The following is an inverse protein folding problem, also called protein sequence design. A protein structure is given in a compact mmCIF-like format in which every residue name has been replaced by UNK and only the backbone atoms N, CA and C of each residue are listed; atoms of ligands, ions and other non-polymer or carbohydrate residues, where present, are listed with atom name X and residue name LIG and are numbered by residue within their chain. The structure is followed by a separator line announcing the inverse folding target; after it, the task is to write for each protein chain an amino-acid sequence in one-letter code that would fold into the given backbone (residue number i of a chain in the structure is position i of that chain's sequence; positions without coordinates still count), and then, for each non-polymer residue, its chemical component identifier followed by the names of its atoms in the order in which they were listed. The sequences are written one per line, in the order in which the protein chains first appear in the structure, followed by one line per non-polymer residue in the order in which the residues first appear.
data_IF_122686217385
#
_entry.id   IF_122686217385
#
_cell.length_a   1.000
_cell.length_b   1.000
_cell.length_c   1.000
_cell.angle_alpha   90.00
_cell.angle_beta   90.00
_cell.angle_gamma   90.00
#
_symmetry.space_group_name_H-M   'P 1'
#
loop_
_entity.id
_entity.type
_entity.pdbx_description
1 polymer ?
#
# COMPACT_ATOMS: atom_id res chain seq x y z
N UNK A 1 3.54 -24.69 13.06
CA UNK A 1 3.25 -24.57 14.37
C UNK A 1 2.55 -23.37 15.08
N UNK A 2 1.62 -23.10 15.53
CA UNK A 2 0.39 -22.49 15.60
C UNK A 2 1.06 -21.56 16.63
N UNK A 3 1.10 -19.99 16.62
CA UNK A 3 2.18 -19.29 18.32
C UNK A 3 0.42 -19.01 18.91
N UNK A 4 0.72 -19.01 20.02
CA UNK A 4 -0.17 -18.94 21.20
C UNK A 4 0.25 -17.83 21.86
N UNK A 5 -1.13 -16.93 20.99
CA UNK A 5 -0.88 -15.50 21.55
C UNK A 5 -1.48 -15.20 22.80
N UNK A 6 -2.47 -15.80 23.34
CA UNK A 6 -2.57 -16.24 25.01
C UNK A 6 -1.86 -16.39 25.72
N UNK A 7 -0.89 -17.07 25.81
CA UNK A 7 -0.03 -17.78 26.65
C UNK A 7 1.05 -16.59 26.18
N UNK A 8 1.56 -16.00 25.17
CA UNK A 8 2.77 -15.08 24.99
C UNK A 8 2.16 -13.33 26.11
N UNK A 9 1.00 -13.27 25.54
CA UNK A 9 0.40 -12.24 26.56
C UNK A 9 0.65 -12.33 27.58
N UNK A 10 -0.30 -13.53 28.44
CA UNK A 10 -0.43 -13.87 29.99
C UNK A 10 0.68 -13.73 30.41
N UNK A 11 1.73 -14.26 29.95
CA UNK A 11 3.30 -14.13 30.36
C UNK A 11 3.74 -12.70 30.02
N UNK A 12 3.69 -12.19 28.97
CA UNK A 12 4.28 -10.84 28.77
C UNK A 12 3.35 -9.74 29.55
N UNK A 13 2.49 -9.50 29.49
CA UNK A 13 1.56 -8.81 30.57
C UNK A 13 1.35 -8.85 31.74
N UNK A 14 1.57 -10.27 32.25
CA UNK A 14 1.01 -10.72 33.62
C UNK A 14 0.07 -10.56 34.12
N UNK A 15 -0.92 -10.71 32.94
CA UNK A 15 -2.35 -11.41 33.51
C UNK A 15 -2.55 -12.44 32.50
N UNK A 16 -3.62 -12.97 33.76
CA UNK A 16 -4.52 -14.22 33.86
C UNK A 16 -4.95 -14.78 32.52
N UNK A 17 -4.83 -16.14 31.84
CA UNK A 17 -5.43 -15.72 30.37
C UNK A 17 -6.80 -15.67 29.99
N UNK A 18 -7.34 -16.07 30.69
CA UNK A 18 -9.24 -15.80 31.18
C UNK A 18 -9.31 -14.48 31.08
N UNK A 19 -8.66 -13.44 31.24
CA UNK A 19 -8.51 -12.33 31.15
C UNK A 19 -8.48 -11.43 29.65
N UNK A 20 -7.82 -12.10 28.38
CA UNK A 20 -7.32 -12.29 27.47
C UNK A 20 -8.11 -13.09 26.43
N UNK A 21 -8.74 -12.14 24.99
CA UNK A 21 -9.70 -13.02 24.02
C UNK A 21 -9.37 -12.62 22.56
N UNK A 22 -8.65 -13.71 22.20
CA UNK A 22 -8.30 -13.69 21.11
C UNK A 22 -9.29 -13.33 19.33
N UNK A 23 -9.20 -12.46 18.60
CA UNK A 23 -9.85 -12.41 17.44
C UNK A 23 -8.97 -12.31 16.30
N UNK A 24 -8.90 -13.33 15.26
CA UNK A 24 -8.28 -13.59 14.09
C UNK A 24 -8.61 -12.35 13.35
N UNK A 25 -7.66 -12.04 12.83
CA UNK A 25 -8.00 -10.33 11.64
C UNK A 25 -8.19 -11.34 10.77
N UNK A 26 -8.24 -10.97 9.44
CA UNK A 26 -8.36 -11.20 7.70
C UNK A 26 -7.17 -10.39 7.35
N UNK A 27 -6.99 -10.60 6.00
CA UNK A 27 -6.58 -9.74 5.37
C UNK A 27 -4.81 -10.10 5.17
N UNK A 28 -4.28 -10.55 5.81
CA UNK A 28 -2.43 -10.24 5.65
C UNK A 28 -2.46 -11.18 4.97
N UNK A 29 -1.56 -11.29 4.23
CA UNK A 29 -0.94 -12.60 3.52
C UNK A 29 0.73 -12.94 4.04
N UNK A 30 1.21 -12.06 4.55
CA UNK A 30 2.69 -12.35 4.96
C UNK A 30 2.46 -12.99 6.89
N UNK A 31 1.57 -12.25 7.22
CA UNK A 31 1.60 -12.22 8.89
C UNK A 31 0.32 -12.66 9.26
N UNK A 32 0.61 -13.59 10.73
CA UNK A 32 -0.26 -14.07 11.50
C UNK A 32 -0.95 -12.85 12.25
N UNK A 33 -2.27 -12.08 12.10
CA UNK A 33 -2.63 -10.95 12.91
C UNK A 33 -3.68 -11.06 13.72
N UNK A 34 -3.85 -10.93 15.00
CA UNK A 34 -4.74 -11.02 15.92
C UNK A 34 -5.62 -9.72 16.69
N UNK A 35 -6.46 -9.64 16.93
CA UNK A 35 -6.97 -8.56 17.85
C UNK A 35 -7.20 -9.24 19.16
N UNK A 36 -6.27 -8.68 20.35
CA UNK A 36 -6.31 -9.29 21.87
C UNK A 36 -7.43 -7.95 22.34
N UNK A 37 -8.32 -8.69 22.93
CA UNK A 37 -9.18 -7.90 24.22
C UNK A 37 -8.93 -8.32 25.36
N UNK A 38 -9.08 -7.44 26.44
CA UNK A 38 -9.00 -7.59 27.76
C UNK A 38 -10.13 -6.94 28.88
N UNK A 39 -10.50 -7.42 29.41
CA UNK A 39 -11.14 -7.21 30.16
C UNK A 39 -10.63 -7.87 32.03
N UNK A 40 -10.50 -6.89 32.98
CA UNK A 40 -10.48 -5.76 32.58
C UNK A 40 -9.46 -4.88 31.68
N UNK A 41 -9.37 -3.61 30.86
CA UNK A 41 -8.51 -3.01 30.14
C UNK A 41 -7.05 -3.10 30.30
N UNK A 42 -5.94 -3.63 29.83
CA UNK A 42 -5.25 -3.39 30.08
C UNK A 42 -4.24 -2.75 30.22
N UNK A 43 -3.13 -2.43 31.22
CA UNK A 43 -2.22 -1.40 32.01
C UNK A 43 -1.30 -1.73 31.05
N UNK A 44 -0.68 -0.60 29.79
CA UNK A 44 0.75 -0.45 29.28
C UNK A 44 1.36 0.41 29.54
N UNK A 45 1.35 1.31 30.85
CA UNK A 45 2.43 2.10 31.30
C UNK A 45 3.91 2.23 31.23
N UNK A 46 4.08 0.44 31.05
CA UNK A 46 5.84 -0.06 31.33
C UNK A 46 6.16 -0.03 29.74
N UNK A 47 5.16 0.29 28.77
CA UNK A 47 5.28 0.34 26.87
C UNK A 47 4.81 1.78 27.11
N UNK A 48 5.29 2.96 27.71
CA UNK A 48 5.26 4.26 27.95
C UNK A 48 3.94 4.66 27.24
N UNK A 49 2.51 4.06 27.67
CA UNK A 49 1.18 4.57 27.48
C UNK A 49 0.59 4.90 28.57
N UNK A 50 -0.06 5.89 28.67
CA UNK A 50 -0.64 6.31 30.02
C UNK A 50 -1.96 6.16 30.46
N UNK A 51 -2.70 5.46 29.49
CA UNK A 51 -3.65 5.18 29.54
C UNK A 51 -4.16 3.13 29.38
N UNK A 52 -4.76 2.71 30.44
CA UNK A 52 -5.14 0.88 29.84
C UNK A 52 -5.71 1.17 28.93
N UNK A 53 -6.01 0.01 28.01
CA UNK A 53 -6.82 0.03 26.93
C UNK A 53 -7.26 -1.38 26.66
N UNK A 54 -8.26 -0.82 26.01
CA UNK A 54 -9.74 -2.19 26.04
C UNK A 54 -8.95 -3.29 25.12
N UNK A 55 -8.18 -2.90 23.67
CA UNK A 55 -7.27 -3.73 23.26
C UNK A 55 -6.66 -3.44 22.59
N UNK A 56 -5.66 -4.07 21.95
CA UNK A 56 -4.18 -4.15 20.89
C UNK A 56 -4.50 -5.08 20.01
N UNK A 57 -3.77 -4.47 18.42
CA UNK A 57 -3.58 -5.72 17.65
C UNK A 57 -2.16 -6.07 17.29
N UNK A 58 -1.55 -7.14 17.41
CA UNK A 58 -0.56 -8.48 17.56
C UNK A 58 -0.16 -9.08 16.06
N UNK A 59 0.76 -8.56 15.44
CA UNK A 59 0.92 -9.38 14.30
C UNK A 59 2.17 -10.10 14.91
N UNK A 60 2.50 -11.75 14.20
CA UNK A 60 3.46 -12.50 14.44
C UNK A 60 3.98 -12.90 13.12
N UNK A 61 5.12 -13.04 12.76
CA UNK A 61 5.77 -12.83 11.47
C UNK A 61 6.53 -14.42 11.56
N UNK A 62 6.14 -15.17 10.90
CA UNK A 62 6.18 -16.54 10.81
C UNK A 62 7.30 -16.46 9.59
N UNK A 63 8.68 -17.71 9.51
CA UNK A 63 9.69 -17.18 8.52
C UNK A 63 9.40 -17.95 6.88
N UNK A 64 7.77 -17.61 7.01
CA UNK A 64 7.14 -18.19 5.69
C UNK A 64 6.05 -17.00 5.47
N UNK A 65 5.40 -17.06 4.51
CA UNK A 65 4.10 -16.46 3.80
C UNK A 65 3.41 -17.20 5.24
N UNK A 66 2.12 -16.48 5.78
CA UNK A 66 1.44 -16.95 6.80
C UNK A 66 -0.05 -17.78 5.74
N UNK A 67 -0.38 -17.34 4.45
CA UNK A 67 -1.38 -18.15 3.85
C UNK A 67 -0.34 -19.08 2.99
N UNK A 68 0.90 -19.05 2.70
CA UNK A 68 1.66 -20.37 2.16
C UNK A 68 2.81 -20.29 3.14
N UNK A 69 2.76 -21.17 3.97
CA UNK A 69 3.91 -22.21 4.38
C UNK A 69 5.50 -22.55 3.55
N UNK A 70 4.97 -22.96 2.18
CA UNK A 70 6.02 -23.64 1.28
C UNK A 70 6.83 -22.11 0.97
N UNK A 71 6.19 -21.36 1.05
CA UNK A 71 7.00 -20.06 0.30
C UNK A 71 7.87 -19.36 1.70
N UNK A 72 9.37 -19.25 1.62
CA UNK A 72 9.92 -18.39 2.70
C UNK A 72 9.75 -16.78 2.63
N UNK A 73 10.10 -16.17 4.28
CA UNK A 73 9.58 -15.33 3.86
C UNK A 73 10.11 -14.61 4.62
N UNK A 74 11.21 -13.29 4.71
CA UNK A 74 12.38 -12.75 5.78
C UNK A 74 11.54 -12.24 7.07
N UNK A 75 11.61 -12.46 7.98
CA UNK A 75 10.86 -11.57 9.89
C UNK A 75 11.80 -10.61 9.46
N UNK A 76 12.30 -10.08 9.29
CA UNK A 76 12.95 -8.53 9.43
C UNK A 76 12.39 -7.38 8.56
N UNK A 77 10.76 -7.55 8.28
CA UNK A 77 9.63 -7.33 7.64
C UNK A 77 9.38 -6.70 8.77
N UNK A 78 9.23 -7.22 10.15
CA UNK A 78 8.50 -7.14 11.31
C UNK A 78 8.93 -5.88 11.99
N UNK A 79 10.84 -6.09 11.88
CA UNK A 79 11.39 -4.70 12.25
C UNK A 79 11.70 -3.76 11.89
N UNK A 80 11.03 -3.44 10.47
CA UNK A 80 10.87 -2.34 9.34
C UNK A 80 9.19 -1.77 10.29
N UNK A 81 8.59 -2.44 10.16
CA UNK A 81 6.77 -2.23 10.62
C UNK A 81 7.40 -1.42 12.08
N UNK A 82 7.90 -1.80 13.18
CA UNK A 82 8.05 -1.85 13.80
C UNK A 82 8.80 -0.39 14.06
N UNK A 83 9.91 0.09 13.37
CA UNK A 83 10.75 0.87 13.63
C UNK A 83 9.65 1.86 12.13
N UNK A 84 8.55 1.55 11.36
CA UNK A 84 8.35 2.46 10.68
C UNK A 84 7.04 3.25 12.01
N UNK A 85 6.48 2.44 12.64
CA UNK A 85 5.36 3.21 13.69
C UNK A 85 6.44 3.91 14.62
N UNK A 86 7.74 3.87 15.12
CA UNK A 86 8.12 4.62 16.02
C UNK A 86 8.77 5.68 15.04
N UNK A 87 9.03 5.89 14.10
CA UNK A 87 9.58 7.09 13.41
C UNK A 87 8.00 7.61 13.01
N UNK A 88 6.84 7.49 12.40
CA UNK A 88 6.03 8.03 11.97
C UNK A 88 4.98 8.56 13.04
N UNK A 89 5.32 8.51 14.80
CA UNK A 89 4.54 8.98 15.54
C UNK A 89 5.05 9.74 16.06
N UNK A 90 4.48 10.99 15.90
CA UNK A 90 5.03 12.30 16.71
C UNK A 90 5.31 12.69 17.96
N UNK A 91 4.92 11.34 18.66
CA UNK A 91 4.95 10.94 20.10
C UNK A 91 6.32 10.50 20.53
N UNK A 92 7.01 9.97 19.54
CA UNK A 92 7.88 8.84 19.85
C UNK A 92 9.14 9.74 20.12
N UNK A 93 10.00 9.08 21.14
CA UNK A 93 11.53 9.92 21.43
C UNK A 93 11.99 10.51 20.19
N UNK A 94 12.31 9.80 18.99
CA UNK A 94 12.73 9.73 17.81
C UNK A 94 11.83 9.82 16.67
N UNK A 95 10.81 10.70 16.57
CA UNK A 95 9.95 10.97 15.25
C UNK A 95 10.84 11.56 14.10
N UNK A 96 10.10 11.16 13.01
CA UNK A 96 10.81 11.49 11.80
C UNK A 96 9.87 12.84 11.47
N UNK A 97 10.84 14.29 10.95
CA UNK A 97 9.75 15.34 11.06
C UNK A 97 8.55 15.26 10.35
N UNK A 98 8.45 14.24 9.34
CA UNK A 98 6.59 13.90 8.56
C UNK A 98 5.98 13.28 9.46
N UNK A 99 6.27 12.54 10.70
CA UNK A 99 5.27 12.62 11.71
C UNK A 99 4.59 13.71 11.92
N UNK A 100 4.82 14.97 12.12
CA UNK A 100 4.06 16.20 12.00
C UNK A 100 2.75 16.30 11.57
N UNK A 101 2.89 15.87 10.16
CA UNK A 101 1.60 15.76 9.11
C UNK A 101 0.40 15.24 10.26
N UNK A 102 0.76 13.93 10.94
CA UNK A 102 -0.53 13.00 11.77
C UNK A 102 -0.86 14.51 12.69
N UNK A 103 -0.16 15.65 12.88
CA UNK A 103 -1.25 16.81 13.69
C UNK A 103 -1.49 17.67 12.66
N UNK A 104 -1.20 17.97 12.11
CA UNK A 104 -2.32 18.61 10.65
C UNK A 104 -3.19 17.53 10.19
N UNK A 105 -2.87 16.54 10.15
CA UNK A 105 -4.31 15.55 9.62
C UNK A 105 -4.77 14.91 10.66
N UNK A 106 -5.76 15.60 11.67
CA UNK A 106 -5.92 14.60 12.56
C UNK A 106 -7.11 13.75 12.46
N UNK A 107 -7.50 13.81 11.38
CA UNK A 107 -8.07 12.67 10.36
C UNK A 107 -7.40 11.18 9.90
N UNK A 108 -6.19 11.37 10.21
CA UNK A 108 -4.80 10.54 9.54
C UNK A 108 -4.88 9.64 10.72
N UNK A 109 -5.14 8.55 11.02
CA UNK A 109 -4.56 7.47 12.04
C UNK A 109 -3.43 6.63 11.20
N UNK A 110 -2.22 6.10 12.25
CA UNK A 110 -1.53 5.31 11.96
C UNK A 110 -1.74 4.64 13.44
N UNK A 111 -1.39 3.05 13.35
CA UNK A 111 -1.24 2.47 14.59
C UNK A 111 0.23 2.83 15.34
N UNK A 112 0.53 3.38 16.53
CA UNK A 112 1.26 3.42 17.81
C UNK A 112 2.27 2.58 17.83
N UNK A 113 3.12 1.83 17.89
CA UNK A 113 3.98 1.11 18.68
C UNK A 113 3.71 0.60 20.07
N UNK A 114 3.55 0.08 20.30
CA UNK A 114 3.36 -0.88 21.74
C UNK A 114 4.74 -1.69 22.28
N UNK A 115 4.95 -2.46 21.35
CA UNK A 115 6.33 -3.76 21.64
C UNK A 115 6.34 -4.14 20.42
N UNK A 116 8.24 -4.58 20.26
CA UNK A 116 8.22 -5.52 19.58
C UNK A 116 9.60 -6.60 20.24
N UNK A 117 9.21 -8.09 20.19
CA UNK A 117 9.85 -8.99 20.77
C UNK A 117 10.55 -9.93 19.34
N UNK A 118 12.18 -9.03 19.09
CA UNK A 118 12.35 -9.95 17.56
C UNK A 118 12.54 -10.96 17.97
N UNK A 119 12.87 -11.71 18.96
CA UNK A 119 13.32 -13.57 19.52
C UNK A 119 12.11 -13.84 19.35
N UNK A 120 10.76 -13.68 19.48
CA UNK A 120 9.28 -14.07 19.49
C UNK A 120 8.96 -14.05 18.05
N UNK A 121 9.73 -12.86 16.78
CA UNK A 121 8.62 -12.32 15.71
C UNK A 121 7.56 -11.83 15.88
N UNK A 122 7.48 -10.72 16.71
CA UNK A 122 5.57 -10.31 17.56
C UNK A 122 6.14 -8.52 17.88
N UNK A 123 5.17 -8.03 16.93
CA UNK A 123 4.70 -6.35 16.68
C UNK A 123 3.67 -6.27 17.42
N UNK A 124 2.89 -5.77 18.59
CA UNK A 124 2.34 -5.66 19.13
C UNK A 124 2.18 -3.72 18.78
N UNK A 125 0.59 -3.28 18.73
CA UNK A 125 0.47 -1.80 18.32
C UNK A 125 -0.71 -1.50 19.14
N UNK A 126 -1.49 -0.61 18.76
CA UNK A 126 -2.33 0.15 19.24
C UNK A 126 -3.59 -0.28 18.02
N UNK A 127 -4.80 -1.06 19.06
CA UNK A 127 -5.98 -1.02 18.00
C UNK A 127 -6.46 -0.01 17.31
N UNK A 128 -7.19 0.45 16.00
CA UNK A 128 -8.09 1.09 15.78
C UNK A 128 -9.17 0.93 15.64
N UNK A 129 -9.57 0.11 16.09
CA UNK A 129 -11.23 0.08 16.26
C UNK A 129 -11.70 -1.33 15.61
N UNK A 130 -12.88 -1.80 16.31
CA UNK A 130 -13.30 -2.95 15.82
C UNK A 130 -14.55 -3.05 14.31
N UNK A 131 -14.34 -1.67 13.90
CA UNK A 131 -15.55 -0.63 12.73
C UNK A 131 -14.80 -0.76 12.10
N UNK A 132 -13.60 -0.93 11.27
CA UNK A 132 -13.20 -0.31 10.46
C UNK A 132 -13.29 -1.27 9.22
N UNK A 133 -13.01 -0.90 8.12
CA UNK A 133 -13.59 -1.60 6.88
C UNK A 133 -12.25 -0.89 6.09
N UNK A 134 -11.45 -1.91 4.50
CA UNK A 134 -10.60 -1.50 4.13
C UNK A 134 -11.62 -0.54 3.16
N UNK A 135 -10.27 0.51 2.48
CA UNK A 135 -11.23 1.13 1.76
C UNK A 135 -12.15 0.61 0.03
N UNK A 136 -11.74 -0.36 -0.23
CA UNK A 136 -12.23 -1.61 -0.92
C UNK A 136 -13.80 -1.96 -0.22
N UNK A 137 -13.51 -2.16 0.41
CA UNK A 137 -14.68 -2.73 1.46
C UNK A 137 -15.38 -1.75 2.09
N UNK A 138 -15.20 -0.49 2.31
CA UNK A 138 -16.28 0.96 2.45
C UNK A 138 -16.63 1.13 0.93
N UNK A 139 -16.17 1.25 0.01
CA UNK A 139 -16.36 1.54 -1.45
C UNK A 139 -17.86 0.49 -1.69
N UNK A 140 -17.70 -0.34 -1.56
CA UNK A 140 -18.22 -1.35 -1.79
C UNK A 140 -19.40 -2.03 -0.62
N UNK A 141 -19.37 -1.00 0.33
CA UNK A 141 -20.86 -1.56 1.29
C UNK A 141 -22.06 -1.11 1.38
N UNK A 142 -22.98 -1.95 2.18
CA UNK A 142 -24.44 -1.52 2.14
C UNK A 142 -25.05 -1.21 3.24
N UNK A 143 -25.72 0.24 3.51
CA UNK A 143 -25.46 0.86 1.97
C UNK A 143 -24.33 1.87 1.55
N UNK A 144 -23.92 2.27 0.27
CA UNK A 144 -23.06 2.55 0.19
C UNK A 144 -22.50 4.00 1.00
N UNK A 145 -21.23 4.09 0.45
CA UNK A 145 -21.01 5.75 0.67
C UNK A 145 -21.65 7.08 -0.08
N UNK A 146 -22.29 7.82 0.87
CA UNK A 146 -22.54 8.98 -0.06
C UNK A 146 -21.13 9.89 -1.35
N UNK A 147 -21.67 10.51 -1.98
CA UNK A 147 -20.64 11.31 -2.96
C UNK A 147 -19.85 12.23 -2.16
N UNK A 148 -20.52 13.09 -1.31
CA UNK A 148 -19.95 13.59 -0.32
C UNK A 148 -18.62 13.13 0.25
N UNK A 149 -18.95 11.84 1.11
CA UNK A 149 -17.96 11.11 1.78
C UNK A 149 -16.93 10.84 0.73
N UNK A 150 -17.80 10.13 0.21
CA UNK A 150 -16.28 9.48 -1.00
C UNK A 150 -15.53 10.52 -1.80
N UNK A 151 -15.93 11.72 -1.92
CA UNK A 151 -15.22 13.07 -2.34
C UNK A 151 -14.65 13.40 -0.91
N UNK A 152 -14.76 13.48 0.27
CA UNK A 152 -14.45 14.32 1.29
C UNK A 152 -12.74 13.26 1.27
N UNK A 153 -13.13 11.70 1.69
CA UNK A 153 -11.91 10.91 1.66
C UNK A 153 -11.03 11.00 1.12
N UNK A 154 -11.46 10.69 -0.65
CA UNK A 154 -10.59 11.11 -1.55
C UNK A 154 -9.44 12.22 -1.49
N UNK A 155 -10.35 13.20 -1.03
CA UNK A 155 -9.69 14.84 -1.17
C UNK A 155 -8.81 14.68 0.00
N UNK A 156 -8.79 14.16 1.03
CA UNK A 156 -7.80 14.09 2.45
C UNK A 156 -7.16 13.03 2.22
N UNK A 157 -7.08 11.96 1.68
CA UNK A 157 -6.10 10.82 1.14
C UNK A 157 -5.03 11.53 0.36
N UNK A 158 -5.92 12.20 -1.39
CA UNK A 158 -4.96 13.00 -1.64
C UNK A 158 -3.85 13.56 -1.30
N UNK A 159 -4.55 14.65 -0.48
CA UNK A 159 -3.86 16.13 -0.08
C UNK A 159 -2.70 15.41 0.66
N UNK A 160 -2.85 14.09 2.11
CA UNK A 160 -2.00 13.71 2.50
C UNK A 160 -0.60 12.92 2.40
N UNK A 161 -1.02 12.36 0.98
CA UNK A 161 -0.27 11.53 0.27
C UNK A 161 1.06 12.53 -0.48
N UNK A 162 0.40 13.38 -0.87
CA UNK A 162 1.43 14.46 -1.59
C UNK A 162 1.84 15.19 -0.67
N UNK A 163 1.40 15.61 0.81
CA UNK A 163 2.66 16.12 1.67
C UNK A 163 3.52 15.77 1.97
N UNK A 164 2.99 13.73 2.12
CA UNK A 164 3.82 12.85 2.81
C UNK A 164 4.88 12.74 1.50
N UNK A 165 5.15 12.71 0.22
CA UNK A 165 6.05 12.33 -0.60
C UNK A 165 6.36 13.59 -0.65
N UNK A 166 6.54 14.76 -0.48
CA UNK A 166 6.91 16.11 -0.50
C UNK A 166 8.02 16.39 1.13
N UNK A 167 7.12 16.15 2.03
CA UNK A 167 7.94 15.87 3.40
C UNK A 167 8.98 14.89 3.32
N UNK A 168 9.18 13.59 2.83
CA UNK A 168 9.68 12.62 2.65
C UNK A 168 11.31 12.63 1.72
N UNK A 169 10.81 13.84 0.76
CA UNK A 169 11.55 13.68 -0.82
C UNK A 169 12.97 14.24 -0.58
N UNK A 170 14.11 13.47 -1.17
CA UNK A 170 15.53 13.65 -1.01
C UNK A 170 15.81 13.26 0.26
N UNK A 171 15.49 12.08 1.26
CA UNK A 171 15.47 11.73 2.41
C UNK A 171 17.26 11.89 2.33
N UNK A 172 18.24 12.72 3.57
CA UNK A 172 19.08 12.58 4.15
C UNK A 172 20.03 11.00 4.41
N UNK A 173 21.04 10.93 4.39
CA UNK A 173 21.95 9.67 5.04
C UNK A 173 21.62 8.90 6.29
N UNK A 174 20.95 10.59 6.84
CA UNK A 174 20.95 9.96 8.61
C UNK A 174 19.20 9.23 8.94
N UNK A 175 18.38 9.87 7.78
CA UNK A 175 17.08 9.54 7.59
C UNK A 175 16.80 7.88 7.10
N UNK A 176 18.02 7.79 6.26
CA UNK A 176 18.18 6.58 5.26
C UNK A 176 18.22 5.41 6.77
N UNK A 177 19.34 5.45 7.20
CA UNK A 177 19.69 5.14 8.31
C UNK A 177 18.88 4.81 9.29
N UNK A 178 17.98 5.46 9.68
CA UNK A 178 16.57 5.16 10.60
C UNK A 178 15.67 4.49 9.81
N UNK A 179 15.43 4.30 8.59
CA UNK A 179 14.66 3.64 7.51
C UNK A 179 15.05 2.71 6.41
N UNK A 180 16.43 2.18 7.36
CA UNK A 180 16.36 0.66 5.44
C UNK A 180 15.43 -0.40 5.69
N UNK A 181 15.02 -0.36 4.76
CA UNK A 181 13.98 -1.44 3.95
C UNK A 181 14.58 -2.10 2.30
N UNK A 182 16.62 -2.13 2.29
CA UNK A 182 16.78 -3.04 1.10
C UNK A 182 16.15 -3.94 0.49
N UNK A 183 17.22 -4.86 1.76
CA UNK A 183 16.31 -6.48 1.94
C UNK A 183 15.27 -6.71 1.58
N UNK A 184 14.24 -5.94 2.00
CA UNK A 184 12.60 -6.01 1.62
C UNK A 184 12.44 -6.07 0.15
N UNK A 185 12.97 -4.40 0.12
CA UNK A 185 12.63 -4.13 -1.43
C UNK A 185 13.54 -4.86 -2.57
N UNK A 186 14.31 -5.02 -2.19
CA UNK A 186 15.26 -6.38 -2.94
C UNK A 186 14.58 -7.73 -3.18
N UNK A 187 14.06 -8.34 -2.26
CA UNK A 187 12.89 -9.44 -2.05
C UNK A 187 11.33 -9.41 -3.29
N UNK A 188 11.14 -7.79 -2.58
CA UNK A 188 9.62 -7.42 -3.50
C UNK A 188 9.61 -7.41 -5.02
N UNK A 189 10.88 -6.66 -5.16
CA UNK A 189 10.95 -6.24 -6.35
C UNK A 189 11.34 -7.57 -7.35
N UNK A 190 12.04 -8.53 -6.79
CA UNK A 190 12.51 -9.54 -7.21
C UNK A 190 11.43 -10.73 -7.84
N UNK A 191 10.61 -10.75 -6.40
CA UNK A 191 9.21 -11.82 -6.84
C UNK A 191 8.66 -10.96 -7.86
N UNK A 192 8.18 -9.56 -8.05
CA UNK A 192 7.54 -8.80 -8.82
C UNK A 192 7.53 -9.16 -9.72
N UNK A 193 9.18 -8.98 -10.38
CA UNK A 193 9.93 -9.21 -11.81
C UNK A 193 9.28 -11.23 -12.31
N UNK A 194 9.67 -11.70 -11.51
CA UNK A 194 9.38 -13.29 -11.37
C UNK A 194 8.03 -13.65 -12.14
N UNK A 195 7.04 -13.15 -11.44
CA UNK A 195 5.54 -12.83 -11.94
C UNK A 195 5.39 -12.43 -13.26
N UNK A 196 5.97 -11.04 -13.57
CA UNK A 196 5.77 -10.62 -14.26
C UNK A 196 6.35 -11.13 -16.05
N UNK A 197 7.76 -11.64 -15.53
CA UNK A 197 8.33 -12.56 -16.35
C UNK A 197 7.37 -13.65 -16.89
N UNK A 198 6.75 -14.72 -15.85
CA UNK A 198 6.41 -15.74 -16.14
C UNK A 198 4.71 -15.38 -16.69
N UNK A 199 4.29 -14.70 -16.21
CA UNK A 199 2.54 -14.31 -17.00
C UNK A 199 3.33 -13.97 -18.56
N UNK A 200 4.21 -12.97 -18.65
CA UNK A 200 4.46 -12.63 -19.95
C UNK A 200 4.67 -13.81 -21.08
N UNK A 201 5.48 -14.83 -20.71
CA UNK A 201 5.90 -15.53 -21.35
C UNK A 201 4.98 -16.63 -21.05
N UNK A 202 3.88 -17.07 -20.45
CA UNK A 202 2.57 -17.72 -20.31
C UNK A 202 1.62 -17.19 -21.10
N UNK A 203 2.00 -16.31 -21.73
CA UNK A 203 1.11 -15.36 -22.40
C UNK A 203 1.58 -14.87 -24.37
N UNK A 204 2.87 -15.54 -24.38
CA UNK A 204 3.47 -15.41 -25.61
C UNK A 204 3.98 -13.92 -26.20
N UNK A 205 3.82 -12.98 -24.85
CA UNK A 205 4.71 -11.70 -25.48
C UNK A 205 5.63 -11.93 -25.91
N UNK A 206 5.98 -11.33 -26.86
CA UNK A 206 7.22 -11.93 -27.83
C UNK A 206 8.03 -11.25 -27.52
N UNK A 207 8.15 -9.89 -27.00
CA UNK A 207 9.51 -8.80 -26.40
C UNK A 207 9.50 -8.86 -24.69
N UNK A 208 8.76 -9.90 -24.04
CA UNK A 208 8.86 -10.06 -22.84
C UNK A 208 10.24 -10.27 -21.91
N UNK A 209 11.04 -10.41 -22.12
CA UNK A 209 12.69 -10.07 -21.84
C UNK A 209 13.23 -8.92 -21.72
N UNK A 210 12.92 -7.94 -22.83
CA UNK A 210 12.77 -6.76 -23.09
C UNK A 210 12.13 -5.63 -21.95
N UNK A 211 10.80 -6.16 -21.81
CA UNK A 211 9.88 -5.29 -21.21
C UNK A 211 10.41 -5.55 -19.58
N UNK A 212 10.52 -7.06 -19.20
CA UNK A 212 11.12 -7.23 -17.64
C UNK A 212 12.54 -6.60 -17.30
N UNK A 213 13.37 -6.18 -18.27
CA UNK A 213 14.45 -5.71 -18.20
C UNK A 213 14.57 -4.03 -17.90
N UNK A 214 13.35 -3.76 -18.63
CA UNK A 214 13.23 -2.24 -18.40
C UNK A 214 12.75 -1.88 -16.96
N UNK A 215 11.64 -2.94 -16.42
CA UNK A 215 11.07 -2.99 -15.40
C UNK A 215 12.21 -3.01 -14.33
N UNK A 216 13.10 -3.85 -14.34
CA UNK A 216 14.19 -3.93 -13.36
C UNK A 216 15.31 -2.89 -13.42
N UNK A 217 15.90 -2.48 -14.14
CA UNK A 217 16.54 -1.33 -14.69
C UNK A 217 15.88 -0.30 -13.95
N UNK A 218 14.72 -0.10 -13.93
CA UNK A 218 14.12 1.08 -13.16
C UNK A 218 13.81 0.75 -11.49
N UNK A 219 13.30 -0.47 -11.04
CA UNK A 219 13.70 -0.82 -9.41
C UNK A 219 14.99 -0.27 -9.45
N UNK A 220 15.66 -0.92 -9.81
CA UNK A 220 17.60 -0.87 -9.45
C UNK A 220 17.73 0.79 -9.72
N UNK A 221 17.02 1.86 -10.23
CA UNK A 221 17.76 2.93 -10.23
C UNK A 221 16.19 4.12 -9.44
N UNK A 222 15.42 3.24 -8.87
CA UNK A 222 14.19 3.43 -8.07
C UNK A 222 15.21 4.99 -6.75
N UNK A 223 16.52 4.68 -6.59
CA UNK A 223 17.51 5.11 -5.85
C UNK A 223 17.80 6.27 -6.25
N UNK A 224 17.88 6.88 -7.61
CA UNK A 224 18.17 8.06 -7.96
C UNK A 224 17.40 8.90 -8.35
N UNK A 225 16.07 8.80 -8.57
CA UNK A 225 15.25 9.88 -9.26
C UNK A 225 13.84 10.15 -8.12
N UNK A 226 13.47 11.24 -7.79
CA UNK A 226 12.27 11.51 -7.46
C UNK A 226 12.03 10.69 -5.97
N UNK A 227 13.18 10.35 -5.30
CA UNK A 227 13.21 9.80 -3.96
C UNK A 227 12.69 10.03 -3.17
N UNK A 228 11.76 9.19 -2.35
CA UNK A 228 11.42 9.75 -1.15
C UNK A 228 10.73 8.57 -0.02
N UNK A 229 10.61 8.81 1.19
CA UNK A 229 10.32 7.75 2.04
C UNK A 229 8.47 7.17 1.45
N UNK A 230 8.52 5.68 1.73
CA UNK A 230 7.00 5.84 1.02
C UNK A 230 6.45 4.15 1.90
N UNK A 231 5.46 3.75 2.08
CA UNK A 231 5.27 2.68 2.20
C UNK A 231 5.68 1.39 1.60
N UNK A 232 5.70 1.42 0.36
CA UNK A 232 6.44 0.82 -0.77
C UNK A 232 5.09 -0.29 -0.64
N UNK A 233 4.45 -0.53 -0.39
CA UNK A 233 3.14 -1.43 -0.21
C UNK A 233 2.08 -0.72 0.03
N UNK A 234 1.70 0.54 -0.82
CA UNK A 234 0.19 1.56 -0.56
C UNK A 234 -0.79 0.95 -1.34
N UNK A 235 -1.46 0.01 -1.15
CA UNK A 235 -2.48 -0.70 -1.66
C UNK A 235 -3.88 -0.36 -1.21
N UNK A 236 -5.11 -0.66 -1.86
CA UNK A 236 -6.44 -0.27 -1.35
C UNK A 236 -7.05 -1.24 0.12
N UNK A 237 -6.40 -2.65 0.39
CA UNK A 237 -6.28 -3.37 1.51
C UNK A 237 -5.56 -2.53 2.52
N UNK A 238 -4.71 -1.98 2.32
CA UNK A 238 -3.71 -0.88 3.36
C UNK A 238 -4.76 0.29 3.88
N UNK A 239 -5.80 0.79 3.44
CA UNK A 239 -5.98 2.20 3.87
C UNK A 239 -7.55 1.35 4.68
N UNK A 240 -7.53 2.02 5.84
CA UNK A 240 -8.77 1.83 6.44
C UNK A 240 -9.66 2.49 6.42
N UNK A 241 -10.84 2.79 6.55
CA UNK A 241 -12.03 3.53 6.86
C UNK A 241 -12.80 3.21 7.83
N UNK A 242 -12.89 4.25 9.11
CA UNK A 242 -13.49 3.97 10.37
C UNK A 242 -15.23 4.61 10.23
N UNK A 243 -15.66 4.52 11.17
CA UNK A 243 -17.04 4.82 11.17
C UNK A 243 -17.48 6.52 10.95
N UNK A 244 -16.46 7.13 11.22
CA UNK A 244 -16.49 8.83 11.01
C UNK A 244 -15.70 8.73 10.15
N UNK A 245 -15.48 8.47 8.80
CA UNK A 245 -14.99 8.48 7.71
C UNK A 245 -12.87 8.81 7.63
N UNK A 246 -12.78 8.43 9.06
CA UNK A 246 -11.02 8.82 9.11
C UNK A 246 -10.52 7.96 8.69
N UNK A 247 -8.98 8.40 8.14
CA UNK A 247 -8.16 7.70 7.27
C UNK A 247 -7.30 6.60 8.32
N UNK A 248 -6.99 5.16 7.93
CA UNK A 248 -6.17 5.01 8.89
C UNK A 248 -5.01 3.70 7.94
N UNK A 249 -3.74 4.45 8.13
CA UNK A 249 -2.70 3.57 7.18
C UNK A 249 -2.01 2.46 8.11
N UNK A 250 -1.81 1.02 7.66
CA UNK A 250 -1.65 0.12 8.45
C UNK A 250 -0.21 -0.90 7.25
N UNK A 251 0.01 -1.90 7.65
CA UNK A 251 1.03 -2.46 7.07
C UNK A 251 2.44 -1.78 6.56
N UNK A 252 2.98 -1.49 7.35
CA UNK A 252 4.20 -0.57 7.56
C UNK A 252 5.43 -1.44 7.00
N UNK A 253 5.38 -2.82 6.59
CA UNK A 253 6.87 -3.62 6.50
C UNK A 253 7.33 -3.64 5.69
N UNK A 254 6.76 -2.76 4.61
CA UNK A 254 7.94 -2.40 3.72
C UNK A 254 8.27 -0.88 3.78
N UNK A 255 8.31 -0.28 4.60
CA UNK A 255 8.50 1.20 4.81
C UNK A 255 9.91 1.79 4.79
N UNK A 256 10.08 3.00 4.27
CA UNK A 256 11.39 3.06 3.82
C UNK A 256 11.67 3.84 2.57
N UNK A 257 12.85 3.69 1.58
CA UNK A 257 13.25 4.37 0.36
C UNK A 257 12.91 3.74 -0.34
N UNK A 258 11.92 4.86 -1.03
CA UNK A 258 11.05 4.20 -2.14
C UNK A 258 11.22 5.79 -3.12
N UNK A 259 10.13 5.43 -4.25
CA UNK A 259 10.16 6.25 -5.05
C UNK A 259 8.10 7.18 -5.39
N UNK A 260 7.93 8.26 -5.38
CA UNK A 260 6.83 8.94 -5.58
C UNK A 260 5.63 8.64 -6.51
N UNK A 261 6.60 7.93 -7.74
CA UNK A 261 6.02 7.98 -8.65
C UNK A 261 5.69 6.23 -8.92
N UNK A 262 6.23 5.15 -7.76
CA UNK A 262 6.24 3.88 -7.96
C UNK A 262 5.01 3.80 -6.28
N UNK A 263 5.16 4.15 -5.62
CA UNK A 263 4.00 4.60 -4.69
C UNK A 263 2.50 4.92 -5.13
N UNK A 264 2.46 5.82 -5.85
CA UNK A 264 1.48 6.48 -6.60
C UNK A 264 0.89 5.74 -7.64
N UNK A 265 1.39 5.07 -8.46
CA UNK A 265 1.23 4.37 -9.52
C UNK A 265 0.39 2.46 -8.38
N UNK A 266 1.29 2.43 -7.66
CA UNK A 266 0.81 0.71 -6.81
C UNK A 266 -0.56 1.18 -6.88
N UNK A 267 -1.00 2.14 -5.66
CA UNK A 267 -2.00 2.66 -5.27
C UNK A 267 -3.56 2.68 -6.00
N UNK A 268 -2.80 3.36 -7.31
CA UNK A 268 -3.78 3.71 -8.68
C UNK A 268 -4.59 2.52 -9.65
N UNK A 269 -2.86 1.89 -9.37
CA UNK A 269 -3.35 -0.01 -10.08
C UNK A 269 -3.94 -0.48 -8.93
N UNK A 270 -4.08 -0.58 -7.86
CA UNK A 270 -4.98 -1.55 -6.67
C UNK A 270 -6.60 -0.50 -6.97
N UNK A 271 -7.16 0.42 -7.33
CA UNK A 271 -7.96 0.86 -7.53
C UNK A 271 -8.72 0.62 -8.55
N UNK A 272 -7.74 0.59 -9.65
CA UNK A 272 -7.84 -0.45 -11.02
C UNK A 272 -8.80 -1.63 -11.12
N UNK A 273 -7.73 -2.29 -10.21
CA UNK A 273 -8.35 -3.65 -10.07
C UNK A 273 -9.86 -4.10 -9.52
N UNK A 274 -10.06 -2.93 -8.98
CA UNK A 274 -11.70 -3.01 -8.44
C UNK A 274 -12.31 -2.84 -8.91
N UNK A 275 -12.46 -2.08 -10.27
CA UNK A 275 -12.55 -1.96 -11.89
C UNK A 275 -13.03 -3.47 -12.79
N UNK A 276 -11.92 -4.13 -12.39
CA UNK A 276 -11.54 -5.10 -13.38
C UNK A 276 -11.92 -6.39 -12.68
N UNK A 277 -12.74 -6.68 -11.65
CA UNK A 277 -13.09 -7.74 -10.75
C UNK A 277 -14.30 -8.11 -11.63
N UNK A 278 -14.68 -9.07 -11.49
CA UNK A 278 -15.76 -10.08 -12.18
C UNK A 278 -17.41 -9.82 -11.21
N UNK A 279 -16.76 -9.15 -10.11
CA UNK A 279 -17.93 -9.00 -8.98
C UNK A 279 -18.76 -7.15 -8.91
N UNK A 280 -17.43 -6.45 -9.92
CA UNK A 280 -17.54 -5.06 -9.86
C UNK A 280 -19.14 -4.60 -10.82
N UNK A 281 -19.85 -3.71 -9.55
CA UNK A 281 -21.09 -3.50 -10.37
C UNK A 281 -20.76 -1.50 -11.03
N UNK A 282 -21.75 -1.44 -11.90
CA UNK A 282 -21.59 -0.47 -11.89
C UNK A 282 -21.80 1.00 -11.10
N UNK A 283 -22.15 0.89 -10.18
CA UNK A 283 -22.33 1.83 -9.01
C UNK A 283 -21.22 1.93 -8.27
N UNK A 284 -20.31 0.58 -7.87
CA UNK A 284 -18.74 0.35 -7.59
C UNK A 284 -17.77 1.14 -8.32
N UNK A 285 -18.04 0.55 -9.63
CA UNK A 285 -17.42 1.51 -10.42
C UNK A 285 -17.30 3.21 -10.37
N UNK A 286 -18.21 3.87 -10.44
CA UNK A 286 -18.34 5.09 -10.80
C UNK A 286 -18.14 5.91 -9.30
N UNK A 287 -18.53 5.07 -8.24
CA UNK A 287 -17.21 5.68 -7.04
C UNK A 287 -16.49 5.39 -6.73
N UNK A 288 -15.44 3.70 -7.13
CA UNK A 288 -14.00 3.85 -7.23
C UNK A 288 -13.32 5.24 -8.43
N UNK A 289 -14.24 5.22 -9.29
CA UNK A 289 -13.45 6.17 -10.45
C UNK A 289 -13.85 7.81 -10.14
N UNK A 290 -14.64 8.19 -9.04
CA UNK A 290 -15.11 9.47 -8.65
C UNK A 290 -13.81 9.93 -7.50
N UNK A 291 -13.58 8.33 -6.60
CA UNK A 291 -12.56 8.33 -5.52
C UNK A 291 -11.30 9.03 -6.03
N UNK A 292 -10.75 7.55 -7.07
CA UNK A 292 -9.70 7.70 -7.99
C UNK A 292 -8.97 9.29 -8.08
N UNK A 293 -10.49 9.53 -9.10
CA UNK A 293 -9.96 11.21 -10.26
C UNK A 293 -9.65 12.20 -8.79
N UNK A 294 -10.62 12.53 -7.74
CA UNK A 294 -10.51 12.97 -6.75
C UNK A 294 -9.30 13.08 -5.80
N UNK A 295 -8.68 11.82 -5.10
CA UNK A 295 -7.79 11.62 -4.76
C UNK A 295 -6.34 12.02 -5.44
N UNK A 296 -6.50 11.58 -7.01
CA UNK A 296 -5.09 12.50 -7.93
C UNK A 296 -5.53 13.68 -7.87
N UNK A 297 -6.26 14.49 -8.15
CA UNK A 297 -6.93 16.11 -8.14
C UNK A 297 -5.88 16.73 -7.18
N UNK A 298 -6.47 16.42 -6.13
CA UNK A 298 -5.99 16.64 -4.68
C UNK A 298 -4.34 16.03 -4.17
N UNK A 299 -3.74 15.47 -5.14
CA UNK A 299 -2.39 14.77 -5.06
C UNK A 299 -1.80 15.79 -5.86
N UNK A 300 -2.14 16.20 -7.20
CA UNK A 300 -1.49 16.96 -7.90
C UNK A 300 -1.84 18.51 -8.03
N UNK A 301 -2.45 18.73 -6.89
CA UNK A 301 -2.38 20.34 -6.37
C UNK A 301 -1.34 20.93 -5.71
N UNK A 302 -0.78 19.92 -5.05
CA UNK A 302 0.17 19.57 -3.91
C UNK A 302 1.34 19.18 -4.26
N UNK A 303 1.92 18.63 -5.44
CA UNK A 303 3.08 17.78 -5.81
C UNK A 303 3.49 19.14 -7.28
N UNK A 304 4.69 18.40 -7.29
CA UNK A 304 5.38 19.07 -8.74
C UNK A 304 4.76 18.74 -10.09
N UNK A 305 4.80 19.30 -10.88
CA UNK A 305 4.25 18.86 -12.30
C UNK A 305 5.33 17.42 -12.59
N UNK A 306 4.64 16.20 -13.07
CA UNK A 306 5.75 15.56 -13.34
C UNK A 306 6.45 15.59 -14.30
N UNK A 307 7.81 15.05 -13.37
CA UNK A 307 9.10 15.19 -14.72
C UNK A 307 8.88 14.04 -15.52
N UNK A 308 9.43 13.82 -16.71
CA UNK A 308 9.83 13.11 -17.80
C UNK A 308 10.26 11.20 -17.24
N UNK A 309 11.16 11.31 -16.06
CA UNK A 309 11.09 10.47 -15.24
C UNK A 309 10.09 9.77 -13.99
N UNK A 310 9.79 10.89 -13.88
CA UNK A 310 8.17 10.14 -12.88
C UNK A 310 7.40 9.55 -13.56
N UNK A 311 7.17 10.03 -15.20
CA UNK A 311 5.90 10.04 -15.88
C UNK A 311 6.68 8.08 -16.24
N UNK A 312 7.75 7.75 -16.76
CA UNK A 312 8.36 6.55 -17.09
C UNK A 312 8.09 5.79 -15.93
N UNK A 313 8.74 5.93 -14.28
CA UNK A 313 8.77 5.13 -13.81
C UNK A 313 7.21 4.55 -13.51
N UNK A 314 6.09 5.50 -13.45
CA UNK A 314 5.11 5.13 -13.39
C UNK A 314 4.28 4.65 -14.31
N UNK A 315 4.86 4.44 -15.22
CA UNK A 315 3.80 3.57 -16.30
C UNK A 315 4.61 2.57 -16.14
N UNK A 316 6.18 1.73 -16.08
CA UNK A 316 6.73 0.98 -15.79
C UNK A 316 6.40 0.00 -13.82
N UNK A 317 5.92 0.54 -13.04
CA UNK A 317 5.73 0.09 -12.03
C UNK A 317 4.02 0.06 -12.23
N UNK A 318 3.79 0.62 -12.72
CA UNK A 318 1.48 0.67 -13.36
C UNK A 318 1.41 -0.80 -14.16
N UNK A 319 2.31 -1.00 -15.11
CA UNK A 319 2.45 -2.00 -16.03
C UNK A 319 2.76 -3.10 -15.31
N UNK A 320 4.18 -3.54 -14.49
CA UNK A 320 4.10 -4.80 -13.94
C UNK A 320 3.49 -5.31 -13.19
N UNK A 321 2.82 -4.03 -12.26
CA UNK A 321 1.75 -4.13 -11.62
C UNK A 321 0.15 -5.37 -11.94
N UNK A 322 -0.23 -4.03 -12.76
CA UNK A 322 -1.20 -4.65 -13.50
C UNK A 322 -1.23 -6.13 -14.30
N UNK A 323 0.56 -6.67 -14.60
CA UNK A 323 0.45 -7.80 -14.73
C UNK A 323 0.58 -8.94 -13.63
N UNK A 324 0.99 -8.06 -12.74
CA UNK A 324 0.87 -9.11 -11.87
C UNK A 324 -0.32 -9.43 -10.77
N UNK A 325 -1.44 -9.17 -10.81
CA UNK A 325 -2.75 -8.94 -10.58
C UNK A 325 -3.08 -10.31 -11.40
N UNK A 326 -2.52 -10.56 -12.30
CA UNK A 326 -3.04 -11.57 -12.91
C UNK A 326 -3.01 -13.03 -12.35
N UNK A 327 -1.87 -13.09 -11.94
CA UNK A 327 -1.66 -14.28 -11.15
C UNK A 327 -1.96 -14.00 -9.52
N UNK A 328 -1.61 -12.77 -8.97
CA UNK A 328 -1.90 -13.10 -7.52
C UNK A 328 -4.16 -13.48 -7.23
N UNK A 329 -4.70 -12.60 -7.88
CA UNK A 329 -5.57 -12.31 -8.17
C UNK A 329 -6.79 -12.89 -9.26
N UNK A 330 -6.33 -14.39 -9.52
CA UNK A 330 -6.69 -15.31 -10.77
C UNK A 330 -7.94 -15.64 -10.90
N UNK A 331 -8.45 -15.79 -9.61
CA UNK A 331 -9.58 -16.18 -9.32
C UNK A 331 -11.17 -15.42 -9.83
N UNK A 332 -10.47 -13.87 -9.53
CA UNK A 332 -11.10 -12.36 -9.63
C UNK A 332 -11.59 -12.00 -11.10
N UNK A 333 -10.87 -12.65 -11.96
CA UNK A 333 -10.76 -12.20 -13.24
C UNK A 333 -11.49 -13.29 -14.49
N UNK A 334 -12.43 -12.87 -14.58
CA UNK A 334 -13.04 -13.77 -16.64
C UNK A 334 -11.42 -13.61 -17.04
N UNK A 335 -11.96 -14.13 -18.19
CA UNK A 335 -10.42 -14.57 -19.23
C UNK A 335 -10.47 -13.58 -19.88
N UNK A 336 -11.75 -12.50 -20.38
CA UNK A 336 -11.41 -11.25 -21.46
C UNK A 336 -10.78 -10.06 -20.02
N UNK A 337 -10.98 -10.00 -18.85
CA UNK A 337 -10.99 -9.13 -18.08
C UNK A 337 -9.44 -9.74 -18.07
N UNK A 338 -8.97 -10.98 -18.23
CA UNK A 338 -7.50 -11.10 -17.85
C UNK A 338 -6.40 -10.76 -19.51
N UNK A 339 -7.17 -10.70 -20.81
CA UNK A 339 -6.80 -10.46 -21.48
C UNK A 339 -6.97 -8.49 -21.66
N UNK A 340 -7.39 -8.42 -21.42
CA UNK A 340 -7.43 -6.52 -21.14
C UNK A 340 -6.83 -6.11 -20.14
N UNK A 341 -6.57 -6.58 -19.11
CA UNK A 341 -5.41 -6.22 -17.77
C UNK A 341 -3.66 -6.46 -18.29
N UNK A 342 -3.92 -7.81 -19.32
CA UNK A 342 -2.68 -8.13 -19.63
C UNK A 342 -2.72 -7.11 -20.81
N UNK A 343 -2.90 -6.80 -22.00
CA UNK A 343 -2.63 -5.90 -22.96
C UNK A 343 -2.44 -4.51 -22.68
N UNK A 344 -3.58 -4.02 -21.50
CA UNK A 344 -3.29 -2.70 -21.01
C UNK A 344 -1.57 -3.02 -20.03
N UNK A 345 -1.32 -3.82 -19.56
CA UNK A 345 -0.12 -3.87 -18.78
C UNK A 345 1.16 -3.70 -19.55
N UNK A 346 1.34 -5.03 -20.47
CA UNK A 346 2.09 -4.64 -21.69
C UNK A 346 2.25 -3.18 -22.31
N UNK A 347 1.15 -2.47 -22.74
CA UNK A 347 0.91 -1.30 -23.42
C UNK A 347 1.74 -0.54 -22.50
N UNK A 348 1.69 -0.26 -21.31
CA UNK A 348 2.23 0.51 -20.14
C UNK A 348 3.21 0.26 -20.34
N UNK A 349 4.38 -0.79 -20.06
CA UNK A 349 5.60 -1.29 -20.37
C UNK A 349 5.91 -0.67 -21.97
N UNK A 350 5.62 -0.81 -22.79
CA UNK A 350 5.84 -0.60 -24.31
C UNK A 350 5.80 0.88 -24.54
N UNK A 351 4.93 1.67 -23.77
CA UNK A 351 4.63 3.28 -23.57
C UNK A 351 5.76 3.88 -22.99
N UNK A 352 6.52 3.26 -21.77
CA UNK A 352 7.29 3.28 -21.16
C UNK A 352 8.92 3.78 -21.51
N UNK A 353 8.84 3.56 -23.11
CA UNK A 353 10.09 3.38 -23.79
C UNK A 353 11.40 2.82 -23.30
N UNK A 354 11.99 2.47 -23.98
CA UNK A 354 13.86 2.28 -23.06
C UNK A 354 14.92 3.44 -22.41
N UNK A 355 13.96 4.44 -22.74
CA UNK A 355 14.54 5.71 -21.91
C UNK A 355 13.89 6.91 -21.58
N UNK A 356 14.04 7.91 -20.73
CA UNK A 356 13.09 9.16 -20.93
C UNK A 356 12.96 10.23 -22.01
N UNK A 357 13.81 9.60 -23.13
CA UNK A 357 13.41 10.82 -24.73
C UNK A 357 12.35 9.48 -25.08
N UNK A 358 12.58 8.24 -25.25
CA UNK A 358 11.84 7.08 -26.04
C UNK A 358 10.48 7.01 -25.31
N UNK A 359 9.87 7.88 -24.03
CA UNK A 359 8.69 6.98 -23.77
C UNK A 359 7.43 8.13 -24.75
N UNK A 360 6.24 7.00 -25.29
CA UNK A 360 5.31 7.22 -25.83
C UNK A 360 4.65 8.76 -25.61
N UNK A 361 5.03 9.66 -25.49
CA UNK A 361 4.16 10.76 -25.23
C UNK A 361 2.80 10.78 -25.52
N UNK A 362 2.35 10.28 -26.26
CA UNK A 362 0.94 10.22 -26.92
C UNK A 362 -0.40 9.14 -25.93
N UNK A 363 0.46 8.54 -25.49
CA UNK A 363 -0.27 8.16 -23.59
C UNK A 363 -0.53 9.21 -23.04
N UNK A 364 0.08 10.23 -22.86
CA UNK A 364 -0.81 11.73 -22.21
C UNK A 364 -1.58 12.30 -22.91
N UNK A 365 -1.29 12.27 -24.47
CA UNK A 365 -2.19 13.28 -25.24
C UNK A 365 -3.38 12.68 -25.87
N UNK A 366 -4.34 13.50 -25.41
CA UNK A 366 -5.58 13.21 -26.17
C UNK A 366 -7.07 14.43 -25.96
N UNK A 367 -7.27 14.93 -26.87
CA UNK A 367 -8.62 16.27 -27.18
C UNK A 367 -9.59 16.33 -26.52
N UNK A 368 -10.12 14.99 -25.77
CA UNK A 368 -11.09 15.52 -24.78
C UNK A 368 -10.87 15.01 -23.72
N UNK A 369 -9.70 15.46 -22.84
CA UNK A 369 -9.25 16.02 -21.63
C UNK A 369 -8.44 17.10 -21.48
N UNK A 370 -8.76 18.28 -21.74
CA UNK A 370 -8.70 19.43 -21.51
C UNK A 370 -8.43 20.17 -19.92
N UNK A 371 -9.57 18.95 -19.57
CA UNK A 371 -9.80 19.92 -18.06
C UNK A 371 -8.86 18.21 -16.92
N UNK A 372 -8.04 17.47 -17.16
CA UNK A 372 -7.44 16.76 -16.42
C UNK A 372 -5.94 17.24 -16.08
N UNK A 373 -5.67 16.94 -14.95
CA UNK A 373 -4.34 17.60 -15.18
C UNK A 373 -3.51 16.42 -15.72
N UNK A 374 -1.76 16.78 -15.69
CA UNK A 374 -0.17 15.82 -16.19
C UNK A 374 -0.89 14.53 -15.38
N UNK A 375 -0.95 14.63 -14.27
CA UNK A 375 -1.16 12.86 -12.87
C UNK A 375 -2.26 12.13 -13.22
N UNK A 376 -3.46 13.08 -13.86
CA UNK A 376 -4.89 12.53 -14.38
C UNK A 376 -4.55 11.98 -16.08
N UNK A 377 -4.24 12.29 -16.45
CA UNK A 377 -3.86 12.00 -17.78
C UNK A 377 -3.31 10.48 -18.39
N UNK A 378 -2.62 10.72 -16.94
CA UNK A 378 -1.47 9.48 -17.23
C UNK A 378 -1.87 8.19 -16.49
N UNK A 379 -2.68 8.35 -15.90
CA UNK A 379 -3.82 7.20 -15.26
C UNK A 379 -5.01 6.84 -16.08
N UNK A 380 -5.80 8.24 -16.37
CA UNK A 380 -7.13 7.64 -17.31
C UNK A 380 -6.63 7.46 -18.61
N UNK A 381 -5.55 6.71 -19.21
CA UNK A 381 -5.72 5.96 -20.12
C UNK A 381 -5.79 4.75 -19.68
N UNK A 382 -4.67 4.14 -18.72
CA UNK A 382 -5.18 3.31 -17.70
C UNK A 382 -6.63 3.04 -17.24
N UNK A 383 -7.04 3.62 -17.09
CA UNK A 383 -8.59 3.34 -17.09
C UNK A 383 -9.25 2.58 -18.29
N UNK A 384 -9.20 4.06 -19.31
CA UNK A 384 -9.89 3.65 -20.44
C UNK A 384 -9.55 2.32 -21.10
N UNK A 385 -7.80 1.77 -21.37
CA UNK A 385 -7.84 0.34 -21.84
C UNK A 385 -8.50 -0.34 -21.01
N UNK A 386 -8.58 -0.17 -19.84
CA UNK A 386 -9.34 -1.24 -19.00
C UNK A 386 -10.81 -1.40 -18.95
N UNK A 387 -11.62 -0.02 -19.72
CA UNK A 387 -13.13 0.34 -19.53
C UNK A 387 -13.54 -0.10 -20.66
N UNK A 388 -12.88 -0.22 -21.67
CA UNK A 388 -13.63 -0.63 -22.94
C UNK A 388 -14.09 -2.09 -23.12
N UNK A 389 -15.12 -2.18 -22.79
CA UNK A 389 -15.94 -3.08 -22.79
C UNK A 389 -16.47 -3.36 -24.16
#
# INVERSE_FOLDING_TARGET
MDFDFTAYLAKLLYLPPNQITIQFLTGGFCNVTVRASFTPPADLTRFGHSKSVPSIVIKYAPPFMATDPSQPLNVVRQDIEARALLLLDPTSPTPLPVSSLLIKYPNFRIPRFIHHDVESSVLMMTDLGTAVATVDEWLSRDPPPTAEEVQRVASDLGQFLAEFVMATREPSADVLARAPNSAMVDQFYSDSLNITRTVLNRHGVSDADTLVRRVERAFRDADKTDRCLGMVDLWTSNILIDPDNNICLVDWEHFGLSNASCELSMLVQSFHWLLLRSDSTYDLTERTNAFTQTMLQNYALRTLPPSLPFKRYALLAYGCLTINILDFFKSEFNENMRQVALEAGVGYLRAAGESVETIDSSIFDGSDWQNLTPHERLYERGRLMMAAR
#
